data_IF_835456290115
#
_entry.id   IF_835456290115
#
_cell.length_a   1.000
_cell.length_b   1.000
_cell.length_c   1.000
_cell.angle_alpha   90.00
_cell.angle_beta   90.00
_cell.angle_gamma   90.00
#
_symmetry.space_group_name_H-M   'P 1'
#
loop_
_entity.id
_entity.type
_entity.pdbx_description
1 polymer ?
#
# COMPACT_ATOMS: atom_id res chain seq x y z
N UNK A 1 21.40 13.14 10.55
CA UNK A 1 20.66 13.99 10.12
C UNK A 1 19.49 12.78 9.44
N UNK A 2 18.73 12.94 9.06
CA UNK A 2 17.81 12.58 8.25
C UNK A 2 17.62 12.83 6.81
N UNK A 3 18.35 12.25 6.14
CA UNK A 3 18.41 12.43 4.68
C UNK A 3 17.20 12.68 3.90
N UNK A 4 16.44 11.59 4.04
CA UNK A 4 14.73 11.48 3.90
C UNK A 4 13.75 12.86 3.96
N UNK A 5 14.26 12.97 5.67
CA UNK A 5 13.20 14.03 5.57
C UNK A 5 13.52 15.58 5.17
N UNK A 6 14.96 15.63 5.02
CA UNK A 6 14.94 16.64 4.11
C UNK A 6 14.88 16.83 2.46
N UNK A 7 14.39 15.68 2.27
CA UNK A 7 14.01 16.03 0.16
C UNK A 7 12.86 17.03 -0.09
N UNK A 8 12.89 18.01 -0.45
CA UNK A 8 11.27 18.22 -0.85
C UNK A 8 10.32 17.36 -1.49
N UNK A 9 9.16 17.43 -1.59
CA UNK A 9 8.27 16.65 -2.08
C UNK A 9 7.77 17.50 -3.07
N UNK A 10 7.90 17.27 -4.65
CA UNK A 10 7.29 17.65 -5.97
C UNK A 10 5.57 17.53 -6.05
N UNK A 11 5.14 18.60 -5.88
CA UNK A 11 3.34 18.94 -6.42
C UNK A 11 3.24 18.70 -8.05
N UNK A 12 2.45 17.56 -8.43
CA UNK A 12 2.48 17.46 -9.69
C UNK A 12 1.15 18.80 -9.47
N UNK A 13 0.82 19.33 -11.41
CA UNK A 13 -0.21 19.74 -11.70
C UNK A 13 -1.55 19.28 -11.27
N UNK A 14 -2.53 20.04 -10.69
CA UNK A 14 -3.72 19.75 -10.37
C UNK A 14 -3.69 18.89 -8.79
N UNK A 15 -2.56 19.13 -8.27
CA UNK A 15 -2.79 18.50 -6.87
C UNK A 15 -2.68 19.67 -6.33
N UNK A 16 -3.58 20.20 -4.79
CA UNK A 16 -3.74 20.98 -4.04
C UNK A 16 -3.37 20.05 -2.23
N UNK A 17 -2.26 20.66 -1.89
CA UNK A 17 -2.30 20.27 -0.19
C UNK A 17 -2.86 21.21 0.89
N UNK A 18 -3.61 21.29 1.60
CA UNK A 18 -4.03 21.72 2.63
C UNK A 18 -3.52 21.56 4.03
N UNK A 19 -3.15 22.24 4.69
CA UNK A 19 -2.77 22.08 5.96
C UNK A 19 -3.85 22.58 7.18
N UNK A 20 -4.19 22.00 7.54
CA UNK A 20 -4.96 22.39 8.75
C UNK A 20 -4.74 22.42 10.16
N UNK A 21 -5.48 23.05 10.96
CA UNK A 21 -5.16 22.58 12.46
C UNK A 21 -4.60 21.51 12.47
N UNK A 22 -3.39 21.41 13.59
CA UNK A 22 -2.76 20.58 14.21
C UNK A 22 -2.23 19.51 13.34
N UNK A 23 -1.76 19.80 11.97
CA UNK A 23 -1.40 19.11 10.94
C UNK A 23 -2.05 17.96 10.50
N UNK A 24 -3.39 18.68 10.24
CA UNK A 24 -4.26 18.03 9.24
C UNK A 24 -4.35 17.64 8.24
N UNK A 25 -3.45 17.03 7.31
CA UNK A 25 -3.29 17.19 5.79
C UNK A 25 -4.22 16.72 5.24
N UNK A 26 -4.76 18.01 3.91
CA UNK A 26 -5.63 16.90 3.22
C UNK A 26 -5.05 17.31 1.29
N UNK A 27 -4.51 16.53 0.88
CA UNK A 27 -3.91 16.18 0.06
C UNK A 27 -5.15 15.97 -1.16
N UNK A 28 -5.73 16.86 -2.19
CA UNK A 28 -6.85 16.95 -3.19
C UNK A 28 -5.71 17.09 -4.39
N UNK A 29 -6.60 15.53 -5.52
CA UNK A 29 -5.67 15.36 -6.81
C UNK A 29 -6.51 14.57 -7.97
N UNK A 30 -5.68 14.36 -8.83
CA UNK A 30 -6.85 13.44 -10.33
C UNK A 30 -7.76 12.57 -9.99
N UNK A 31 -7.47 11.29 -8.76
CA UNK A 31 -7.76 9.93 -8.07
C UNK A 31 -8.67 10.11 -6.97
N UNK A 32 -8.95 11.19 -6.25
CA UNK A 32 -9.31 11.43 -5.38
C UNK A 32 -8.85 12.48 -4.24
N UNK A 33 -9.15 12.41 -3.08
CA UNK A 33 -8.68 12.83 -1.89
C UNK A 33 -8.39 12.18 -1.09
N UNK A 34 -7.11 12.58 0.09
CA UNK A 34 -6.47 11.73 0.92
C UNK A 34 -6.44 12.98 2.57
N UNK A 35 -7.00 12.61 3.41
CA UNK A 35 -6.99 13.37 4.15
C UNK A 35 -6.11 11.87 5.33
N UNK A 36 -5.16 12.79 6.14
CA UNK A 36 -4.40 12.31 7.53
C UNK A 36 -3.69 13.58 8.44
N UNK A 37 -3.95 12.60 9.91
CA UNK A 37 -3.33 13.41 10.70
C UNK A 37 -1.72 13.05 10.82
N UNK A 38 -1.08 14.07 10.71
CA UNK A 38 0.50 14.45 10.37
C UNK A 38 0.45 14.38 11.92
N UNK A 39 1.88 14.12 12.37
CA UNK A 39 2.28 14.65 13.68
C UNK A 39 2.53 16.35 13.92
N UNK A 40 2.03 16.37 15.05
CA UNK A 40 1.57 17.94 15.30
C UNK A 40 3.23 18.76 15.16
N UNK A 41 4.31 18.07 16.23
CA UNK A 41 5.58 18.83 16.21
C UNK A 41 6.44 19.06 14.68
N UNK A 42 5.82 18.90 13.59
CA UNK A 42 6.68 18.63 12.35
C UNK A 42 5.94 20.11 11.99
N UNK A 43 6.63 20.93 11.13
CA UNK A 43 6.28 22.08 10.24
C UNK A 43 6.20 21.80 8.74
N UNK A 44 5.11 21.65 8.44
CA UNK A 44 4.97 21.77 6.76
C UNK A 44 4.87 23.31 5.82
N UNK A 45 5.73 23.30 5.15
CA UNK A 45 5.66 24.28 4.31
C UNK A 45 5.22 24.32 3.13
N UNK A 46 4.75 24.31 2.47
CA UNK A 46 4.06 24.14 0.78
C UNK A 46 4.59 25.64 -0.02
N UNK A 47 5.21 25.67 -0.81
CA UNK A 47 5.96 26.58 -1.32
C UNK A 47 5.59 26.22 -3.24
N UNK A 48 4.46 26.65 -3.29
CA UNK A 48 4.32 26.56 -5.26
C UNK A 48 4.29 25.11 -5.65
N UNK A 49 5.11 24.77 -6.28
CA UNK A 49 4.60 23.26 -6.84
C UNK A 49 5.69 22.72 -5.93
N UNK A 50 6.23 22.90 -5.00
CA UNK A 50 7.08 21.66 -3.89
C UNK A 50 6.56 21.97 -1.93
N UNK A 51 6.38 20.59 -2.04
CA UNK A 51 6.40 20.82 -0.09
C UNK A 51 7.53 20.28 0.83
N UNK A 52 7.96 20.69 1.95
CA UNK A 52 9.03 20.79 2.59
C UNK A 52 8.37 20.42 4.13
N UNK A 53 8.71 19.54 4.57
CA UNK A 53 8.74 19.10 6.12
C UNK A 53 9.72 19.60 6.87
N UNK A 54 9.85 20.39 8.14
CA UNK A 54 10.79 20.60 8.71
C UNK A 54 10.67 20.20 10.89
N UNK A 55 11.28 20.14 10.97
CA UNK A 55 11.66 19.63 12.42
C UNK A 55 12.04 20.74 13.55
N UNK A 56 11.27 20.81 14.28
CA UNK A 56 11.60 21.92 15.22
C UNK A 56 13.05 22.39 16.02
N UNK A 57 13.35 20.97 16.37
CA UNK A 57 14.51 20.83 17.26
C UNK A 57 15.24 19.12 16.42
N UNK A 58 16.71 18.78 17.40
CA UNK A 58 17.17 18.06 16.95
C UNK A 58 17.44 16.99 17.91
N UNK A 59 15.78 16.97 18.72
CA UNK A 59 15.91 15.51 19.63
C UNK A 59 15.91 13.95 18.96
N UNK A 60 15.81 13.09 19.54
CA UNK A 60 15.56 11.43 19.34
C UNK A 60 13.81 11.40 18.48
N UNK A 61 12.95 11.86 19.18
CA UNK A 61 11.34 11.81 18.67
C UNK A 61 11.01 12.65 17.31
N UNK A 62 12.13 13.94 17.17
CA UNK A 62 11.87 14.44 16.23
C UNK A 62 12.05 14.09 14.52
N UNK A 63 13.78 13.45 15.12
CA UNK A 63 14.72 12.83 14.06
C UNK A 63 13.68 11.56 13.08
N UNK A 64 13.46 11.08 14.08
CA UNK A 64 12.36 9.70 13.72
C UNK A 64 11.28 10.14 12.96
N UNK A 65 10.33 11.31 13.63
CA UNK A 65 9.25 11.35 12.79
C UNK A 65 9.63 12.54 11.88
N UNK A 66 10.52 13.29 11.54
CA UNK A 66 10.71 13.68 10.49
C UNK A 66 10.87 13.14 8.75
N UNK A 67 11.47 11.85 9.07
CA UNK A 67 11.79 11.02 7.92
C UNK A 67 10.04 10.20 7.32
N UNK A 68 9.62 10.13 8.65
CA UNK A 68 7.75 9.38 8.32
C UNK A 68 7.01 10.51 8.07
N UNK A 69 6.89 11.66 8.73
CA UNK A 69 5.95 12.29 8.46
C UNK A 69 6.07 12.79 6.84
N UNK A 70 7.61 13.13 6.47
CA UNK A 70 7.95 13.70 4.90
C UNK A 70 7.57 12.54 3.70
N UNK A 71 7.69 10.98 4.34
CA UNK A 71 7.24 10.02 3.65
C UNK A 71 5.86 9.87 3.61
N UNK A 72 4.93 9.99 4.37
CA UNK A 72 3.72 9.85 4.57
C UNK A 72 3.08 11.00 3.85
N UNK A 73 3.47 12.38 3.35
CA UNK A 73 2.94 13.28 2.33
C UNK A 73 3.25 12.91 1.33
N UNK A 74 4.46 12.49 0.89
CA UNK A 74 5.03 11.82 -0.47
C UNK A 74 3.93 10.84 -0.74
N UNK A 75 3.68 10.14 0.08
CA UNK A 75 2.47 9.01 0.04
C UNK A 75 1.04 9.17 -0.43
N UNK A 76 0.86 10.53 0.37
CA UNK A 76 -0.43 11.07 0.28
C UNK A 76 -0.41 11.60 -1.41
N UNK A 77 0.30 12.60 -1.59
CA UNK A 77 1.00 13.06 -3.04
C UNK A 77 0.59 12.08 -4.14
N UNK A 78 1.61 11.09 -4.03
CA UNK A 78 1.60 9.54 -5.14
C UNK A 78 0.12 9.21 -5.20
N UNK A 79 -0.59 9.23 -3.71
CA UNK A 79 -1.53 8.31 -3.77
C UNK A 79 -3.11 8.73 -4.84
N UNK A 80 -2.69 10.09 -4.56
CA UNK A 80 -3.94 11.13 -5.35
C UNK A 80 -3.71 11.36 -7.17
N UNK A 81 -2.38 11.12 -7.45
CA UNK A 81 -1.98 10.99 -8.61
C UNK A 81 -1.92 9.87 -9.38
N UNK A 82 -0.84 8.99 -8.96
CA UNK A 82 -0.38 7.50 -9.75
C UNK A 82 -1.53 6.80 -9.07
N UNK A 83 -2.00 6.50 -7.67
CA UNK A 83 -2.17 5.88 -7.04
C UNK A 83 -1.81 4.53 -6.52
N UNK A 84 -1.70 3.58 -5.79
CA UNK A 84 -0.77 2.73 -5.42
C UNK A 84 -1.50 1.26 -5.95
N UNK A 85 -0.74 0.09 -6.24
CA UNK A 85 -1.23 -0.97 -6.96
C UNK A 85 -0.43 -2.27 -6.33
N UNK A 86 -0.88 -3.13 -5.87
CA UNK A 86 0.08 -3.94 -5.58
C UNK A 86 -0.23 -5.35 -5.98
N UNK A 87 0.63 -6.74 -6.86
CA UNK A 87 0.35 -7.40 -7.33
C UNK A 87 0.58 -8.94 -6.64
N UNK A 88 -0.53 -10.22 -6.66
CA UNK A 88 -0.64 -11.15 -6.11
C UNK A 88 -0.91 -11.68 -7.08
N UNK A 89 0.30 -13.16 -6.78
CA UNK A 89 0.16 -14.20 -7.45
C UNK A 89 -0.60 -15.20 -6.98
N UNK A 90 -0.96 -16.18 -7.81
CA UNK A 90 -1.77 -16.92 -7.26
C UNK A 90 -0.99 -18.70 -7.94
N UNK A 91 -0.56 -19.71 -7.21
CA UNK A 91 0.04 -20.58 -7.07
C UNK A 91 -0.41 -21.69 -7.01
N UNK A 92 -0.58 -22.63 -8.14
CA UNK A 92 -1.20 -24.02 -7.56
C UNK A 92 -2.62 -24.33 -8.43
N UNK A 93 -2.32 -25.73 -8.62
CA UNK A 93 -3.44 -26.62 -9.32
C UNK A 93 -4.95 -26.70 -9.03
N UNK A 94 -5.88 -25.74 -9.61
CA UNK A 94 -6.68 -25.37 -9.34
C UNK A 94 -7.46 -24.17 -8.81
N UNK A 95 -6.31 -22.93 -8.37
CA UNK A 95 -6.26 -22.29 -7.00
C UNK A 95 -6.76 -20.71 -8.37
N UNK A 96 -7.63 -20.45 -7.98
CA UNK A 96 -8.02 -19.60 -8.47
C UNK A 96 -8.72 -17.80 -8.50
N UNK A 97 -8.71 -16.68 -8.56
CA UNK A 97 -9.66 -15.70 -8.57
C UNK A 97 -10.32 -15.14 -9.21
N UNK A 98 -11.35 -14.50 -9.15
CA UNK A 98 -12.64 -14.16 -10.19
C UNK A 98 -12.83 -12.92 -9.49
N UNK A 99 -13.63 -11.82 -9.79
CA UNK A 99 -14.13 -10.87 -9.96
C UNK A 99 -15.66 -11.12 -10.28
N UNK A 100 -16.23 -10.84 -9.63
CA UNK A 100 -18.22 -10.45 -9.42
C UNK A 100 -18.58 -9.15 -9.16
N UNK A 101 -18.59 -8.62 -9.66
CA UNK A 101 -19.04 -6.80 -9.22
C UNK A 101 -17.84 -5.87 -8.62
N UNK A 102 -18.22 -5.96 -7.31
CA UNK A 102 -17.52 -5.39 -6.58
C UNK A 102 -16.84 -6.78 -5.47
N UNK A 103 -17.13 -8.00 -5.69
CA UNK A 103 -16.74 -8.83 -4.58
C UNK A 103 -15.77 -9.76 -5.69
N UNK A 104 -14.50 -10.02 -5.04
CA UNK A 104 -13.29 -10.79 -5.11
C UNK A 104 -13.42 -12.18 -4.59
N UNK A 105 -13.76 -13.14 -5.11
CA UNK A 105 -14.24 -14.40 -5.33
C UNK A 105 -12.55 -15.51 -5.05
N UNK A 106 -12.14 -15.95 -3.82
CA UNK A 106 -10.90 -16.83 -3.83
C UNK A 106 -10.85 -18.08 -3.76
N UNK A 107 -10.63 -18.89 -5.10
CA UNK A 107 -10.81 -20.04 -4.78
C UNK A 107 -9.38 -21.09 -4.46
N UNK A 108 -9.04 -21.58 -3.34
CA UNK A 108 -7.45 -21.64 -3.01
C UNK A 108 -7.49 -23.11 -2.67
N UNK A 109 -8.84 -24.03 -2.67
CA UNK A 109 -8.23 -25.38 -1.71
C UNK A 109 -9.27 -25.10 -0.59
N UNK A 110 -9.56 -24.04 -0.34
CA UNK A 110 -10.68 -24.20 1.27
C UNK A 110 -12.23 -24.98 1.09
N UNK A 111 -12.43 -25.33 2.07
CA UNK A 111 -14.08 -26.27 1.85
C UNK A 111 -14.68 -25.15 1.69
N UNK A 112 -14.69 -24.22 1.73
CA UNK A 112 -15.42 -23.07 1.67
C UNK A 112 -15.17 -21.67 0.51
N UNK A 113 -15.56 -20.45 -0.30
CA UNK A 113 -14.82 -19.93 -0.78
C UNK A 113 -14.81 -18.90 0.12
N UNK A 114 -13.61 -18.05 -0.26
CA UNK A 114 -13.22 -16.88 0.48
C UNK A 114 -13.11 -15.50 -0.37
N UNK A 115 -14.05 -14.39 -0.09
CA UNK A 115 -14.57 -13.70 -0.97
C UNK A 115 -13.81 -12.29 -0.01
N UNK A 116 -13.31 -11.33 -0.38
CA UNK A 116 -13.50 -9.61 -0.06
C UNK A 116 -14.18 -8.72 -0.97
N UNK A 117 -14.34 -7.59 -0.46
CA UNK A 117 -15.15 -6.90 -0.95
C UNK A 117 -14.34 -5.28 -1.38
N UNK A 118 -14.84 -4.96 -2.74
CA UNK A 118 -14.39 -3.74 -2.65
C UNK A 118 -15.16 -2.27 -1.59
N UNK A 119 -13.80 -2.08 -1.39
CA UNK A 119 -14.53 -0.70 -0.05
C UNK A 119 -13.20 -0.24 0.58
N UNK A 120 -13.39 0.67 1.39
CA UNK A 120 -12.30 1.85 2.48
C UNK A 120 -11.48 2.06 1.20
N UNK A 121 -11.35 2.72 0.06
CA UNK A 121 -10.62 3.26 -1.15
C UNK A 121 -9.61 2.32 -1.99
N UNK A 122 -10.53 1.09 -1.96
CA UNK A 122 -9.61 -0.24 -2.43
C UNK A 122 -10.06 -1.09 -3.09
N UNK A 123 -9.83 -1.21 -4.62
CA UNK A 123 -10.44 -1.74 -5.04
C UNK A 123 -9.98 -3.27 -6.27
N UNK A 124 -10.03 -3.83 -6.21
CA UNK A 124 -9.37 -5.44 -6.94
C UNK A 124 -9.87 -5.50 -8.43
N UNK A 125 -8.61 -5.90 -9.11
CA UNK A 125 -9.06 -6.58 -10.38
C UNK A 125 -8.18 -7.66 -10.23
N UNK A 126 -8.74 -8.27 -11.28
CA UNK A 126 -8.17 -9.69 -12.37
C UNK A 126 -8.19 -10.33 -13.52
N UNK A 127 -6.99 -9.71 -13.51
CA UNK A 127 -6.79 -9.00 -15.18
C UNK A 127 -6.38 -10.67 -15.94
N UNK A 128 -6.35 -11.89 -15.19
CA UNK A 128 -6.11 -13.39 -15.08
C UNK A 128 -6.30 -14.31 -13.60
N UNK A 129 -6.66 -15.24 -14.09
CA UNK A 129 -7.22 -15.77 -12.85
C UNK A 129 -5.75 -16.19 -11.97
N UNK A 130 -4.77 -16.67 -12.06
CA UNK A 130 -3.83 -16.49 -11.36
C UNK A 130 -3.05 -14.78 -10.84
N UNK A 131 -3.79 -13.92 -10.59
CA UNK A 131 -3.22 -12.47 -10.78
C UNK A 131 -4.28 -11.53 -10.40
N UNK A 132 -3.96 -10.79 -8.97
CA UNK A 132 -4.55 -9.97 -8.48
C UNK A 132 -4.46 -8.57 -7.70
N UNK A 133 -4.89 -7.58 -8.75
CA UNK A 133 -4.27 -6.11 -8.17
C UNK A 133 -4.75 -5.76 -7.11
N UNK A 134 -4.23 -5.29 -6.41
CA UNK A 134 -5.01 -4.25 -5.50
C UNK A 134 -4.44 -3.21 -5.35
N UNK A 135 -5.51 -2.00 -5.93
CA UNK A 135 -5.57 -0.91 -6.28
C UNK A 135 -6.50 0.12 -5.22
N UNK A 136 -5.97 1.30 -5.10
CA UNK A 136 -6.26 2.12 -3.85
C UNK A 136 -5.33 3.73 -3.89
N UNK A 137 -5.73 4.31 -2.93
CA UNK A 137 -5.07 5.78 -2.94
C UNK A 137 -4.17 5.68 -1.68
N UNK A 138 -4.44 5.41 -0.61
CA UNK A 138 -3.96 5.20 0.60
C UNK A 138 -2.67 3.44 0.82
N UNK A 139 -1.64 3.91 0.74
CA UNK A 139 -0.83 2.89 0.55
C UNK A 139 -0.68 2.30 1.32
N UNK A 140 -1.14 2.51 2.74
CA UNK A 140 -1.09 1.97 3.91
C UNK A 140 -2.45 0.78 4.16
N UNK A 141 -3.86 1.15 3.85
CA UNK A 141 -4.85 0.18 3.17
C UNK A 141 -4.65 -0.51 2.30
N UNK A 142 -4.36 0.02 1.49
CA UNK A 142 -3.71 -1.30 -0.04
C UNK A 142 -2.83 -2.45 0.50
N UNK A 143 -1.74 -1.95 0.84
CA UNK A 143 -0.59 -2.79 1.88
C UNK A 143 -1.49 -3.83 2.76
N UNK A 144 -2.61 -3.35 3.81
CA UNK A 144 -3.18 -3.92 4.56
C UNK A 144 -3.77 -5.11 4.18
N UNK A 145 -4.62 -5.22 2.79
CA UNK A 145 -5.73 -5.23 2.17
C UNK A 145 -4.79 -6.37 1.03
N UNK A 146 -3.87 -6.28 1.07
CA UNK A 146 -3.11 -7.13 -0.09
C UNK A 146 -2.35 -8.37 1.02
N UNK A 147 -1.86 -7.78 2.15
CA UNK A 147 -1.92 -8.73 3.27
C UNK A 147 -2.59 -10.02 3.66
N UNK A 148 -3.91 -9.28 3.84
CA UNK A 148 -4.85 -9.69 4.66
C UNK A 148 -5.04 -11.00 3.56
N UNK A 149 -4.88 -10.79 2.19
CA UNK A 149 -5.54 -11.57 1.00
C UNK A 149 -4.52 -12.57 0.61
N UNK A 150 -3.30 -11.97 0.64
CA UNK A 150 -2.07 -13.27 1.09
C UNK A 150 -2.20 -14.51 2.02
N UNK A 151 -2.78 -13.82 3.32
CA UNK A 151 -2.71 -14.32 4.41
C UNK A 151 -3.47 -15.26 4.69
N UNK A 152 -4.64 -15.61 3.68
CA UNK A 152 -5.46 -16.41 3.07
C UNK A 152 -5.12 -18.11 2.89
N UNK A 153 -4.10 -17.80 2.09
CA UNK A 153 -3.45 -19.41 1.89
C UNK A 153 -1.37 -18.88 1.30
N UNK A 154 -0.73 -18.88 2.84
CA UNK A 154 0.21 -18.27 2.72
C UNK A 154 1.04 -19.14 1.78
N UNK A 155 2.12 -19.13 1.02
CA UNK A 155 2.98 -20.03 0.25
C UNK A 155 3.68 -21.17 1.01
N UNK A 156 3.43 -22.23 0.41
CA UNK A 156 3.96 -23.45 1.10
C UNK A 156 5.40 -23.37 0.29
N UNK A 157 6.36 -23.85 1.40
CA UNK A 157 7.85 -24.28 1.24
C UNK A 157 8.64 -25.01 0.07
N UNK A 158 7.69 -25.86 -0.17
CA UNK A 158 8.06 -27.27 -1.00
C UNK A 158 7.64 -27.31 -2.46
N UNK A 159 6.16 -26.66 -3.11
CA UNK A 159 6.03 -26.24 -4.26
C UNK A 159 5.71 -24.76 -4.53
N UNK A 160 5.34 -23.98 -3.41
CA UNK A 160 5.52 -22.79 -3.34
C UNK A 160 3.58 -22.87 -3.47
N UNK A 161 3.16 -23.57 -3.36
CA UNK A 161 1.39 -23.02 -3.63
C UNK A 161 0.69 -22.44 -2.40
N UNK A 162 -0.19 -21.44 -2.76
CA UNK A 162 -0.69 -20.02 -2.17
C UNK A 162 -0.64 -18.96 -2.88
N UNK A 163 -0.62 -18.00 -2.14
CA UNK A 163 -0.70 -16.60 -2.34
C UNK A 163 0.66 -15.98 -1.76
N UNK A 164 1.34 -15.18 -2.98
CA UNK A 164 2.11 -14.15 -2.89
C UNK A 164 2.28 -13.13 -3.66
N UNK A 165 2.92 -12.16 -3.11
CA UNK A 165 3.47 -11.08 -4.08
C UNK A 165 4.29 -11.28 -5.19
N UNK A 166 4.35 -10.55 -6.31
CA UNK A 166 4.53 -10.45 -7.60
C UNK A 166 6.43 -10.74 -7.80
N UNK A 167 6.93 -9.87 -6.39
CA UNK A 167 8.12 -9.86 -5.95
C UNK A 167 8.59 -10.46 -5.32
N UNK A 168 7.59 -11.90 -4.18
CA UNK A 168 8.60 -12.08 -3.44
C UNK A 168 8.79 -13.72 -3.73
N UNK A 169 10.06 -13.73 -3.55
CA UNK A 169 11.03 -15.16 -3.58
C UNK A 169 10.39 -16.27 -2.35
N UNK A 170 10.16 -17.19 -2.66
CA UNK A 170 10.03 -18.66 -1.75
C UNK A 170 11.06 -19.19 -1.51
N UNK A 171 11.65 -18.97 -0.12
CA UNK A 171 12.57 -20.06 0.21
C UNK A 171 11.98 -21.34 0.01
N UNK A 172 11.96 -22.14 -0.90
CA UNK A 172 11.65 -23.09 -1.40
C UNK A 172 13.20 -24.77 -0.33
N UNK A 173 12.00 -25.74 -0.14
CA UNK A 173 12.85 -26.81 0.85
C UNK A 173 12.50 -27.96 0.09
N UNK A 174 13.88 -29.05 -0.09
CA UNK A 174 13.54 -30.38 -0.35
C UNK A 174 12.55 -31.00 -0.04
N UNK A 175 11.96 -31.94 -0.31
CA UNK A 175 11.11 -32.87 0.62
C UNK A 175 11.94 -34.02 1.02
N UNK A 176 11.76 -34.96 1.64
CA UNK A 176 12.03 -35.83 2.28
C UNK A 176 12.27 -36.76 0.95
N UNK A 177 13.86 -37.65 0.67
CA UNK A 177 14.44 -37.90 -0.21
C UNK A 177 13.19 -39.69 0.42
N UNK A 178 12.37 -40.11 -0.42
CA UNK A 178 11.75 -41.53 0.21
C UNK A 178 13.30 -42.51 -0.37
N UNK A 179 13.81 -43.43 0.84
CA UNK A 179 14.02 -44.56 1.06
C UNK A 179 13.34 -45.50 0.07
#
# INVERSE_FOLDING_TARGET
MSRIGKQPIAIPAGVEITVGAENLVTVKGPKGTATQQLHKNMIIKVEGATATVERPNDEALNKSLHGLTRTLLANMVKGVTDGFVKELEIVGVGYRAAKSGKTLNLNLGHSHPVTFEDGNGVTFEVPQPNIILVKGIDNQVVGQVAAQVRATRPPEPYHGKGVKYANEHIRRKSGKAGK
#
